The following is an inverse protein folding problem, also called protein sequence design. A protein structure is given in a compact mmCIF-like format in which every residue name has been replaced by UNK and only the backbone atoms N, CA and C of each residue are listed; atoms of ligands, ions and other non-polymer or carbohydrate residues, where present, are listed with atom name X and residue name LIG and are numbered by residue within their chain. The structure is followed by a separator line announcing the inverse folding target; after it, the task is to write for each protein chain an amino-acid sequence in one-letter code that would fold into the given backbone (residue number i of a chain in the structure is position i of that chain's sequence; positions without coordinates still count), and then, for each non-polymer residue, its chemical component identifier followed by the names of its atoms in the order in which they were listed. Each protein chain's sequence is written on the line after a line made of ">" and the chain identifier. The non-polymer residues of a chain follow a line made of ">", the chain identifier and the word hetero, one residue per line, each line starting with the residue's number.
data_IF_902269619216
#
_entry.id   IF_902269619216
#
_cell.length_a   1.000
_cell.length_b   1.000
_cell.length_c   1.000
_cell.angle_alpha   90.00
_cell.angle_beta   90.00
_cell.angle_gamma   90.00
#
_symmetry.space_group_name_H-M   'P 1'
#
loop_
_entity.id
_entity.type
_entity.pdbx_description
1 polymer ?
#
# COMPACT_ATOMS: atom_id res chain seq x y z
N UNK A 1 -3.93 -1.46 18.05
CA UNK A 1 -3.92 0.17 17.13
C UNK A 1 -4.24 0.71 18.32
N UNK A 2 -3.72 1.01 19.96
CA UNK A 2 -4.02 1.09 20.79
C UNK A 2 -4.35 3.10 21.52
N UNK A 3 -3.01 3.74 20.54
CA UNK A 3 -2.48 5.18 20.81
C UNK A 3 -2.55 5.85 19.60
N UNK A 4 -3.65 6.21 18.99
CA UNK A 4 -3.72 7.55 18.21
C UNK A 4 -3.33 7.13 16.73
N UNK A 5 -2.19 6.30 16.68
CA UNK A 5 -1.64 6.34 14.97
C UNK A 5 -2.56 5.19 14.58
N UNK A 6 -2.96 6.08 13.30
CA UNK A 6 -4.23 5.31 12.60
C UNK A 6 -3.31 4.91 11.56
N UNK A 7 -2.87 3.94 11.03
CA UNK A 7 -2.39 3.41 9.88
C UNK A 7 -3.77 2.92 8.69
N UNK A 8 -3.06 3.56 7.37
CA UNK A 8 -3.95 2.69 6.65
C UNK A 8 -2.87 2.05 5.49
N UNK A 9 -3.79 0.69 5.17
CA UNK A 9 -2.95 0.33 3.98
C UNK A 9 -3.44 -0.01 2.77
N UNK A 10 -3.22 0.06 2.07
CA UNK A 10 -3.75 -0.53 0.45
C UNK A 10 -2.61 -1.87 -0.09
N UNK A 11 -3.98 -2.79 -0.24
CA UNK A 11 -2.58 -4.29 -1.32
C UNK A 11 -3.73 -3.96 -2.49
N UNK A 12 -3.25 -4.58 -3.30
CA UNK A 12 -3.76 -5.24 -4.56
C UNK A 12 -4.78 -6.17 -4.59
N UNK A 13 -6.06 -6.18 -4.72
CA UNK A 13 -6.72 -7.62 -4.63
C UNK A 13 -6.66 -8.41 -6.31
N UNK A 14 -5.38 -8.54 -5.96
CA UNK A 14 -5.13 -9.51 -7.58
C UNK A 14 -4.21 -10.75 -6.62
N UNK A 15 -3.86 -11.52 -7.42
CA UNK A 15 -2.82 -13.23 -6.58
C UNK A 15 -1.57 -12.37 -6.50
N UNK A 16 -1.29 -11.35 -6.67
CA UNK A 16 0.55 -11.22 -6.14
C UNK A 16 -0.24 -10.23 -4.91
N UNK A 17 -0.94 -9.58 -4.22
CA UNK A 17 -1.68 -8.78 -3.19
C UNK A 17 -0.44 -7.83 -2.88
N UNK A 18 0.36 -7.08 -3.53
CA UNK A 18 1.28 -5.94 -3.78
C UNK A 18 0.83 -4.78 -2.42
N UNK A 19 1.70 -4.75 -1.25
CA UNK A 19 1.61 -3.33 -1.08
C UNK A 19 1.37 -1.92 -1.93
N UNK A 20 0.54 -1.30 -2.00
CA UNK A 20 0.45 -0.29 -2.91
C UNK A 20 0.07 1.02 -2.42
N UNK A 21 0.44 1.04 -0.77
CA UNK A 21 -0.03 2.34 -0.24
C UNK A 21 0.65 2.19 0.96
N UNK A 22 0.78 2.94 2.03
CA UNK A 22 0.90 3.27 3.56
C UNK A 22 0.95 4.69 3.33
N UNK A 23 -0.39 5.21 4.45
CA UNK A 23 -0.31 5.94 4.94
C UNK A 23 -0.47 6.27 6.52
N UNK A 24 0.66 6.82 7.51
CA UNK A 24 0.44 6.80 9.12
C UNK A 24 0.71 8.09 9.31
N UNK A 25 -0.39 8.54 9.92
CA UNK A 25 -0.24 9.83 10.95
C UNK A 25 0.66 9.80 11.89
N UNK A 26 2.01 10.41 12.23
CA UNK A 26 2.89 10.32 13.56
C UNK A 26 2.73 12.05 13.98
N UNK A 27 3.38 11.50 15.05
CA UNK A 27 2.98 12.70 16.28
C UNK A 27 3.31 14.25 15.44
N UNK A 28 4.51 14.21 14.61
CA UNK A 28 4.60 15.39 13.83
C UNK A 28 4.94 15.05 12.31
N UNK A 29 3.33 15.13 11.57
CA UNK A 29 2.97 14.81 10.57
C UNK A 29 2.02 13.34 9.67
N UNK A 30 2.74 13.34 8.65
CA UNK A 30 1.87 12.32 7.83
C UNK A 30 3.11 11.72 6.86
N UNK A 31 3.44 10.28 6.67
CA UNK A 31 3.72 9.62 6.10
C UNK A 31 3.12 8.61 5.33
N UNK A 32 3.57 8.76 3.95
CA UNK A 32 2.84 8.38 2.62
C UNK A 32 3.85 7.59 1.81
N UNK A 33 3.67 6.58 2.10
CA UNK A 33 4.54 5.58 0.86
C UNK A 33 3.60 4.65 -0.01
N UNK A 34 3.90 5.50 -1.55
CA UNK A 34 3.53 4.98 -2.88
C UNK A 34 4.48 4.00 -3.50
N UNK A 35 3.96 2.63 -4.06
CA UNK A 35 4.85 1.75 -4.74
C UNK A 35 5.16 2.61 -6.28
N UNK A 36 6.73 2.69 -6.69
CA UNK A 36 6.58 3.24 -7.71
C UNK A 36 7.13 2.46 -9.12
N UNK A 37 7.74 1.11 -8.88
CA UNK A 37 8.20 -0.01 -9.27
C UNK A 37 7.69 -1.21 -9.23
N UNK A 38 7.69 -2.66 -9.48
CA UNK A 38 7.43 -3.58 -9.43
C UNK A 38 8.26 -4.34 -10.36
N UNK A 39 8.96 -5.58 -10.19
CA UNK A 39 9.62 -6.50 -11.03
C UNK A 39 9.82 -8.11 -10.24
N UNK A 40 9.82 -8.47 -11.47
CA UNK A 40 10.01 -10.68 -10.97
C UNK A 40 8.69 -10.54 -10.47
N UNK A 41 7.19 -10.28 -10.58
CA UNK A 41 6.22 -11.17 -10.07
C UNK A 41 5.43 -11.91 -10.29
N UNK A 42 5.78 -13.15 -9.18
CA UNK A 42 5.21 -14.54 -9.46
C UNK A 42 3.65 -14.61 -10.38
N UNK A 43 2.93 -13.51 -10.20
CA UNK A 43 1.54 -13.88 -11.59
C UNK A 43 1.57 -12.37 -12.29
N UNK A 44 1.09 -12.35 -13.46
CA UNK A 44 0.84 -11.03 -14.17
C UNK A 44 -0.14 -10.39 -13.32
N UNK A 45 0.48 -9.06 -13.24
CA UNK A 45 -0.19 -7.69 -12.89
C UNK A 45 -1.73 -7.53 -13.27
N UNK A 46 -2.93 -8.33 -12.46
CA UNK A 46 -4.29 -7.21 -12.79
C UNK A 46 -4.46 -6.22 -12.42
N UNK A 47 -4.40 -5.31 -13.35
CA UNK A 47 -5.43 -4.03 -13.47
C UNK A 47 -6.69 -3.78 -13.57
N UNK A 48 -7.49 -3.34 -13.06
CA UNK A 48 -9.01 -2.94 -13.52
C UNK A 48 -8.67 -0.89 -13.52
N UNK A 49 -8.95 -1.06 -14.89
CA UNK A 49 -8.94 0.40 -15.41
C UNK A 49 -10.07 1.07 -15.54
N UNK A 50 -10.46 2.36 -14.88
CA UNK A 50 -11.86 3.19 -14.93
C UNK A 50 -12.89 3.32 -16.06
#
# INVERSE_FOLDING_TARGET
>A
FEDGEEMKIWISDDKNYLLLKVETKIWTGLIKAVLQEYKHLKHPLSIIEE
#
